data_IF_077759028923
#
_entry.id   IF_077759028923
#
_cell.length_a   1.000
_cell.length_b   1.000
_cell.length_c   1.000
_cell.angle_alpha   90.00
_cell.angle_beta   90.00
_cell.angle_gamma   90.00
#
_symmetry.space_group_name_H-M   'P 1'
#
loop_
_entity.id
_entity.type
_entity.pdbx_description
1 polymer ?
#
# COMPACT_ATOMS: atom_id res chain seq x y z
N UNK A 1 13.72 -10.41 -21.63
CA UNK A 1 13.53 -9.05 -22.17
C UNK A 1 12.74 -8.11 -21.20
N UNK A 2 13.76 -7.49 -20.35
CA UNK A 2 13.25 -6.04 -19.72
C UNK A 2 11.85 -5.37 -20.12
N UNK A 3 11.65 -4.38 -19.06
CA UNK A 3 10.64 -3.27 -19.44
C UNK A 3 9.16 -4.17 -18.88
N UNK A 4 8.52 -3.96 -17.71
CA UNK A 4 7.75 -4.76 -16.97
C UNK A 4 6.58 -3.46 -17.57
N UNK A 5 5.54 -3.35 -16.45
CA UNK A 5 4.11 -1.86 -17.10
C UNK A 5 3.07 -2.82 -17.72
N UNK A 6 2.59 -2.18 -18.64
CA UNK A 6 1.78 -2.21 -19.30
C UNK A 6 1.60 -3.79 -19.99
N UNK A 7 2.09 -4.57 -19.89
CA UNK A 7 2.52 -5.79 -20.51
C UNK A 7 2.65 -6.79 -19.45
N UNK A 8 2.78 -6.40 -18.07
CA UNK A 8 2.56 -7.14 -16.93
C UNK A 8 1.13 -7.18 -16.57
N UNK A 9 0.26 -5.75 -16.52
CA UNK A 9 -1.07 -5.50 -16.25
C UNK A 9 -1.52 -6.60 -17.43
N UNK A 10 -1.59 -6.34 -18.50
CA UNK A 10 -1.89 -7.01 -19.48
C UNK A 10 -2.19 -8.61 -19.40
N UNK A 11 -1.14 -9.21 -19.28
CA UNK A 11 -1.02 -10.56 -18.59
C UNK A 11 -1.57 -10.90 -17.39
N UNK A 12 -1.21 -10.07 -16.42
CA UNK A 12 -2.30 -10.12 -15.20
C UNK A 12 -3.64 -10.34 -15.21
N UNK A 13 -3.92 -9.30 -15.79
CA UNK A 13 -5.89 -9.29 -16.32
C UNK A 13 -6.09 -10.85 -16.46
N UNK A 14 -5.48 -11.66 -17.75
CA UNK A 14 -5.55 -12.33 -18.20
C UNK A 14 -5.93 -13.78 -17.20
N UNK A 15 -4.61 -14.09 -16.26
CA UNK A 15 -4.03 -14.69 -15.67
C UNK A 15 -5.40 -14.65 -14.34
N UNK A 16 -5.66 -13.84 -13.97
CA UNK A 16 -7.13 -13.37 -12.84
C UNK A 16 -7.94 -14.24 -13.67
N UNK A 17 -8.71 -13.96 -14.70
CA UNK A 17 -9.33 -14.53 -15.28
C UNK A 17 -9.43 -15.65 -15.43
N UNK A 18 -8.10 -16.35 -15.62
CA UNK A 18 -8.19 -18.13 -16.08
C UNK A 18 -8.26 -18.36 -14.63
N UNK A 19 -8.14 -18.03 -13.23
CA UNK A 19 -8.02 -18.43 -12.78
C UNK A 19 -9.54 -18.54 -11.50
N UNK A 20 -10.05 -17.57 -11.51
CA UNK A 20 -11.46 -17.95 -11.97
C UNK A 20 -12.29 -18.26 -12.17
N UNK A 21 -12.04 -18.64 -13.71
CA UNK A 21 -12.62 -20.04 -14.18
C UNK A 21 -12.84 -21.18 -13.39
N UNK A 22 -10.75 -21.45 -13.37
CA UNK A 22 -10.60 -22.74 -12.89
C UNK A 22 -11.02 -22.87 -11.52
N UNK A 23 -11.26 -21.70 -10.73
CA UNK A 23 -12.28 -22.23 -9.18
C UNK A 23 -13.62 -22.49 -9.32
N UNK A 24 -14.50 -21.73 -11.06
CA UNK A 24 -16.07 -21.79 -11.06
C UNK A 24 -15.59 -23.64 -11.63
N UNK A 25 -14.86 -24.02 -12.18
CA UNK A 25 -14.98 -25.33 -12.61
C UNK A 25 -14.80 -26.39 -12.07
N UNK A 26 -13.88 -26.15 -10.90
CA UNK A 26 -13.94 -26.98 -9.58
C UNK A 26 -15.00 -26.66 -8.58
N UNK A 27 -15.95 -25.75 -9.13
CA UNK A 27 -17.21 -25.44 -8.49
C UNK A 27 -16.49 -25.10 -7.06
N UNK A 28 -15.77 -24.07 -6.33
CA UNK A 28 -14.97 -23.19 -5.64
C UNK A 28 -15.01 -21.93 -5.77
N UNK A 29 -14.86 -21.37 -4.30
CA UNK A 29 -14.49 -19.88 -4.52
C UNK A 29 -12.87 -19.93 -4.52
N UNK A 30 -12.22 -18.98 -5.59
CA UNK A 30 -10.69 -18.84 -5.64
C UNK A 30 -10.06 -18.66 -4.56
N UNK A 31 -10.67 -18.11 -3.26
CA UNK A 31 -9.65 -18.25 -1.98
C UNK A 31 -9.99 -19.43 -1.39
N UNK A 32 -10.83 -20.52 -1.61
CA UNK A 32 -11.07 -21.89 -1.30
C UNK A 32 -9.62 -22.64 -1.95
N UNK A 33 -10.16 -22.29 -3.30
CA UNK A 33 -8.61 -23.31 -4.10
C UNK A 33 -7.36 -22.99 -3.96
N UNK A 34 -7.49 -21.51 -3.54
CA UNK A 34 -5.90 -21.62 -3.27
C UNK A 34 -5.31 -22.11 -2.09
N UNK A 35 -6.40 -22.01 -1.17
CA UNK A 35 -6.13 -22.63 0.63
C UNK A 35 -5.84 -23.93 0.21
N UNK A 36 -6.62 -24.82 -0.98
CA UNK A 36 -6.22 -26.27 -0.92
C UNK A 36 -5.10 -26.48 -1.65
N UNK A 37 -4.06 -25.95 -2.69
CA UNK A 37 -3.64 -25.81 -3.62
C UNK A 37 -2.30 -25.12 -2.79
N UNK A 38 -2.19 -24.19 -1.77
CA UNK A 38 -0.93 -23.51 -1.61
C UNK A 38 -1.03 -23.28 0.11
N UNK A 39 -1.82 -23.60 0.85
CA UNK A 39 -1.91 -23.88 2.18
C UNK A 39 -2.75 -24.95 2.76
N UNK A 40 -2.43 -24.94 3.79
CA UNK A 40 -3.65 -26.18 4.82
C UNK A 40 -4.82 -26.89 4.36
N UNK A 41 -5.30 -26.13 3.53
CA UNK A 41 -6.97 -26.04 3.28
C UNK A 41 -7.77 -25.17 3.89
N UNK A 42 -7.32 -24.13 4.82
CA UNK A 42 -8.03 -23.55 6.00
C UNK A 42 -7.67 -22.21 5.42
N UNK A 43 -8.55 -21.90 4.25
CA UNK A 43 -8.49 -20.02 4.20
C UNK A 43 -8.69 -18.86 5.27
N UNK A 44 -7.91 -17.90 5.15
CA UNK A 44 -8.41 -16.84 6.44
C UNK A 44 -9.44 -16.45 5.61
N UNK A 45 -10.63 -16.33 6.14
CA UNK A 45 -11.64 -15.90 5.88
C UNK A 45 -11.67 -14.03 6.42
N UNK A 46 -11.07 -13.42 7.05
CA UNK A 46 -11.19 -12.14 7.65
C UNK A 46 -9.38 -11.59 7.59
N UNK A 47 -9.16 -10.94 6.73
CA UNK A 47 -8.19 -10.01 6.07
C UNK A 47 -8.82 -8.70 7.18
N UNK A 48 -7.00 -8.04 7.20
CA UNK A 48 -7.07 -6.32 7.34
C UNK A 48 -7.24 -5.91 6.21
N UNK A 49 -7.87 -4.84 6.47
CA UNK A 49 -8.63 -3.67 5.37
C UNK A 49 -8.37 -2.36 6.12
N UNK A 50 -8.54 -1.25 5.01
CA UNK A 50 -8.57 -0.11 5.39
C UNK A 50 -9.46 0.78 4.33
N UNK A 51 -9.72 1.89 4.78
CA UNK A 51 -11.08 2.84 3.84
C UNK A 51 -10.04 4.03 2.96
N UNK A 52 -9.35 4.23 2.12
CA UNK A 52 -8.81 5.02 1.46
C UNK A 52 -9.55 6.48 0.63
N UNK A 53 -9.57 7.52 1.08
CA UNK A 53 -10.15 8.73 0.32
C UNK A 53 -8.86 9.78 0.67
N UNK A 54 -10.06 10.69 0.96
CA UNK A 54 -8.73 12.42 1.49
C UNK A 54 -8.24 12.67 0.07
N UNK A 55 -9.02 12.74 -0.82
CA UNK A 55 -8.47 13.09 -2.51
C UNK A 55 -8.60 14.55 -1.86
N UNK A 56 -8.07 15.51 -3.16
CA UNK A 56 -8.20 17.06 -3.61
C UNK A 56 -9.06 17.36 -4.56
N UNK A 57 -10.62 17.79 -4.14
CA UNK A 57 -11.42 18.08 -4.96
C UNK A 57 -11.85 19.65 -4.75
N UNK A 58 -12.21 19.69 -5.79
CA UNK A 58 -12.56 21.19 -5.99
C UNK A 58 -13.75 21.41 -4.95
N UNK A 59 -13.63 22.40 -4.32
CA UNK A 59 -14.70 23.37 -3.15
C UNK A 59 -14.74 22.05 -1.70
N UNK A 60 -14.09 21.51 -1.96
CA UNK A 60 -13.77 19.96 -0.24
C UNK A 60 -12.78 21.29 0.77
N UNK A 61 -13.22 21.14 1.52
CA UNK A 61 -13.20 22.14 2.54
C UNK A 61 -12.75 21.07 3.77
N UNK A 62 -12.19 21.57 4.97
CA UNK A 62 -12.03 20.71 5.89
C UNK A 62 -13.47 19.51 6.85
N UNK A 63 -14.22 20.37 6.94
CA UNK A 63 -15.52 19.69 7.25
C UNK A 63 -15.78 18.56 6.44
N UNK A 64 -16.00 18.31 4.97
CA UNK A 64 -16.14 17.93 4.57
C UNK A 64 -14.95 16.57 4.88
N UNK A 65 -14.10 16.71 4.39
CA UNK A 65 -12.76 15.88 4.70
C UNK A 65 -13.19 15.01 5.80
N UNK A 66 -13.55 16.01 7.16
CA UNK A 66 -14.21 15.40 8.37
C UNK A 66 -15.18 14.11 7.98
N UNK A 67 -16.23 14.74 7.45
CA UNK A 67 -17.19 13.66 6.86
C UNK A 67 -17.29 12.73 6.45
N UNK A 68 -15.77 12.46 5.21
CA UNK A 68 -16.08 11.52 4.36
C UNK A 68 -15.25 10.69 5.53
N UNK A 69 -14.15 11.18 6.52
CA UNK A 69 -13.50 9.74 7.16
C UNK A 69 -14.34 9.42 8.62
N UNK A 70 -15.51 10.29 8.91
CA UNK A 70 -16.19 10.05 9.98
C UNK A 70 -17.25 8.86 9.10
N UNK A 71 -17.60 8.69 7.82
CA UNK A 71 -18.42 7.72 7.04
C UNK A 71 -17.77 5.96 6.91
N UNK A 72 -16.32 6.11 6.48
CA UNK A 72 -15.64 5.35 6.85
C UNK A 72 -15.79 4.47 8.54
N UNK A 73 -15.22 5.29 9.19
CA UNK A 73 -15.47 5.10 10.72
C UNK A 73 -16.50 4.01 11.38
N UNK A 74 -17.29 5.14 10.93
CA UNK A 74 -18.43 4.56 10.89
C UNK A 74 -19.59 3.34 10.15
N UNK A 75 -18.54 3.16 9.04
CA UNK A 75 -18.86 1.45 8.59
C UNK A 75 -17.78 0.34 9.30
N UNK A 76 -16.98 0.67 10.27
CA UNK A 76 -16.04 0.05 11.15
C UNK A 76 -14.79 -0.19 10.78
N UNK A 77 -14.30 0.80 9.73
CA UNK A 77 -12.90 0.56 9.18
C UNK A 77 -12.42 1.39 10.83
N UNK A 78 -11.08 0.82 10.82
CA UNK A 78 -9.82 1.16 12.55
C UNK A 78 -8.74 2.19 11.59
N UNK A 79 -9.10 1.59 10.05
CA UNK A 79 -7.80 2.48 9.83
C UNK A 79 -8.04 2.96 8.14
N UNK A 80 -8.06 4.55 8.22
CA UNK A 80 -8.16 5.19 7.31
C UNK A 80 -7.26 5.70 5.97
N UNK A 81 -7.43 5.99 5.03
CA UNK A 81 -6.01 6.60 4.32
C UNK A 81 -6.56 7.88 3.61
N UNK A 82 -5.41 8.86 3.73
CA UNK A 82 -5.27 10.28 2.71
C UNK A 82 -4.26 10.57 1.75
N UNK A 83 -5.14 11.06 0.82
CA UNK A 83 -3.74 11.76 -0.09
C UNK A 83 -2.75 12.66 0.21
N UNK A 84 -1.56 12.94 -0.05
CA UNK A 84 -0.91 13.91 1.02
C UNK A 84 -0.21 14.06 -0.96
N UNK A 85 0.24 15.91 -0.74
CA UNK A 85 1.57 16.36 -1.94
C UNK A 85 0.59 16.55 -2.97
N UNK A 86 -0.72 17.02 -3.01
CA UNK A 86 -1.60 17.91 -3.85
C UNK A 86 -1.61 19.27 -3.72
N UNK A 87 -1.16 19.60 -2.35
CA UNK A 87 -1.18 20.93 -1.64
C UNK A 87 0.08 21.41 -1.34
N UNK A 88 0.47 22.57 -0.64
CA UNK A 88 1.61 22.78 0.19
C UNK A 88 1.36 21.49 1.84
N UNK A 89 3.10 21.32 2.07
CA UNK A 89 3.21 20.83 3.57
C UNK A 89 2.00 21.37 4.55
N UNK A 90 1.98 22.77 4.75
CA UNK A 90 1.29 23.14 5.45
C UNK A 90 -0.10 22.87 5.64
N UNK A 91 -0.69 22.76 4.30
CA UNK A 91 -2.09 22.29 4.19
C UNK A 91 -2.42 21.43 4.53
N UNK A 92 -1.30 20.32 3.91
CA UNK A 92 -1.64 18.82 4.18
C UNK A 92 -1.33 18.42 5.43
N UNK A 93 -1.03 19.58 6.10
CA UNK A 93 -0.96 19.07 7.46
C UNK A 93 -2.11 19.56 8.72
N UNK A 94 -2.49 20.33 7.96
CA UNK A 94 -3.55 20.74 8.63
C UNK A 94 -5.15 20.46 8.53
N UNK A 95 -5.09 19.80 7.06
CA UNK A 95 -5.46 18.54 6.65
C UNK A 95 -5.46 17.32 7.48
N UNK A 96 -4.40 16.80 7.62
CA UNK A 96 -3.78 15.41 9.10
C UNK A 96 -5.01 16.11 10.05
N UNK A 97 -4.50 17.34 10.80
CA UNK A 97 -4.77 17.35 11.88
C UNK A 97 -6.35 17.61 12.06
N UNK A 98 -6.96 18.32 10.62
CA UNK A 98 -8.56 17.85 10.82
C UNK A 98 -8.85 16.21 10.56
N UNK A 99 -8.45 15.25 10.00
CA UNK A 99 -8.80 13.93 10.12
C UNK A 99 -7.97 12.83 11.99
N UNK A 100 -7.50 13.67 12.46
CA UNK A 100 -6.84 13.16 13.71
C UNK A 100 -7.85 13.69 14.69
N UNK A 101 -8.80 14.73 14.70
CA UNK A 101 -9.42 15.49 15.61
C UNK A 101 -11.03 14.42 15.64
N UNK A 102 -10.66 13.38 14.30
CA UNK A 102 -12.39 12.80 14.41
C UNK A 102 -11.82 11.06 14.82
N UNK A 103 -10.70 11.36 14.44
CA UNK A 103 -10.31 9.56 14.93
C UNK A 103 -9.97 9.29 16.79
N UNK A 104 -10.76 8.32 16.89
CA UNK A 104 -10.89 7.25 18.00
C UNK A 104 -9.70 6.40 18.54
N UNK A 105 -9.62 6.56 19.79
CA UNK A 105 -8.76 5.43 20.11
C UNK A 105 -8.31 4.19 20.05
N UNK A 106 -7.35 3.68 19.05
CA UNK A 106 -7.02 2.08 18.28
C UNK A 106 -7.95 2.72 16.71
N UNK A 107 -7.79 3.82 16.40
CA UNK A 107 -8.12 4.17 14.98
C UNK A 107 -6.81 4.71 14.53
N UNK A 108 -6.36 4.66 13.06
CA UNK A 108 -5.47 4.93 13.00
C UNK A 108 -5.11 5.81 11.33
N UNK A 109 -4.69 6.61 11.17
CA UNK A 109 -4.21 7.34 9.26
C UNK A 109 -2.86 6.96 8.91
N UNK A 110 -3.15 6.37 7.72
CA UNK A 110 -2.10 6.23 6.18
C UNK A 110 -1.83 7.59 5.84
N UNK A 111 -1.07 7.67 5.38
CA UNK A 111 -0.79 9.08 4.26
C UNK A 111 -0.16 8.65 3.22
N UNK A 112 -0.66 8.80 2.10
CA UNK A 112 0.19 8.47 0.39
C UNK A 112 0.29 9.88 -0.44
N UNK A 113 1.65 9.57 -0.74
CA UNK A 113 2.46 10.53 -1.94
C UNK A 113 2.14 10.12 -3.15
N UNK A 114 1.69 9.05 -3.38
CA UNK A 114 1.64 8.74 -4.67
C UNK A 114 3.27 8.50 -5.39
N UNK A 115 4.17 8.45 -4.93
CA UNK A 115 5.28 8.72 -5.71
C UNK A 115 5.90 10.11 -6.12
N UNK A 116 5.46 11.22 -5.39
CA UNK A 116 4.99 12.61 -6.04
C UNK A 116 6.61 13.31 -5.97
N UNK A 117 7.23 13.07 -4.66
CA UNK A 117 7.96 13.93 -3.86
C UNK A 117 9.63 13.32 -4.61
N UNK A 118 10.40 14.53 -4.33
CA UNK A 118 11.91 14.16 -4.67
C UNK A 118 12.44 14.03 -3.30
N UNK A 119 13.79 13.78 -2.84
CA UNK A 119 14.46 13.16 -1.93
C UNK A 119 13.71 14.53 -0.42
N UNK A 120 14.37 15.87 -1.06
CA UNK A 120 14.58 16.52 -0.31
C UNK A 120 12.93 16.84 0.42
N UNK A 121 11.71 17.05 -0.50
CA UNK A 121 10.49 16.85 -0.12
C UNK A 121 10.34 15.76 0.34
N UNK A 122 10.58 14.72 0.52
CA UNK A 122 10.16 13.21 1.09
C UNK A 122 10.90 13.54 2.54
N UNK A 123 11.51 14.03 2.50
CA UNK A 123 12.40 14.36 4.25
C UNK A 123 11.43 15.35 4.94
N UNK A 124 11.33 16.68 4.31
CA UNK A 124 10.50 17.43 4.94
C UNK A 124 8.91 17.21 5.32
N UNK A 125 8.37 16.14 4.61
CA UNK A 125 6.97 16.08 5.24
C UNK A 125 7.54 14.84 6.14
N UNK A 126 8.39 13.74 6.08
CA UNK A 126 9.11 12.74 6.71
C UNK A 126 9.41 13.29 8.25
N UNK A 127 9.90 14.37 8.58
CA UNK A 127 10.21 15.27 9.20
C UNK A 127 8.89 15.85 9.85
N UNK A 128 8.06 16.53 9.58
CA UNK A 128 6.38 17.14 10.02
C UNK A 128 5.55 15.95 10.52
N UNK A 129 5.98 14.60 9.61
CA UNK A 129 5.12 13.43 9.55
C UNK A 129 5.26 12.84 11.14
N UNK A 130 6.39 12.88 11.54
CA UNK A 130 7.30 12.08 12.77
C UNK A 130 6.03 12.36 13.82
N UNK A 131 5.64 13.65 13.82
CA UNK A 131 4.93 13.88 14.95
C UNK A 131 3.67 13.09 15.04
N UNK A 132 3.01 13.07 14.01
CA UNK A 132 2.08 11.79 14.48
C UNK A 132 2.08 10.14 14.27
N UNK A 133 1.13 9.33 14.82
CA UNK A 133 1.32 8.28 15.40
C UNK A 133 0.53 7.51 14.17
N UNK A 134 0.80 7.75 12.51
CA UNK A 134 0.17 7.50 11.43
C UNK A 134 0.49 5.61 11.67
N UNK A 135 -0.38 5.03 10.68
CA UNK A 135 0.08 3.33 10.81
C UNK A 135 0.82 3.11 9.66
N UNK A 136 1.21 4.19 8.36
CA UNK A 136 2.16 4.29 7.99
C UNK A 136 2.40 5.48 6.82
N UNK A 137 3.51 6.34 6.20
CA UNK A 137 3.94 7.10 5.28
C UNK A 137 3.53 6.20 4.07
N UNK A 138 2.64 6.23 2.92
CA UNK A 138 3.24 5.27 1.57
C UNK A 138 3.39 6.16 1.05
N UNK A 139 4.34 5.62 0.10
CA UNK A 139 5.24 5.87 -1.24
C UNK A 139 5.14 7.38 -1.52
N UNK A 140 6.49 7.68 -1.02
CA UNK A 140 7.15 8.96 -1.07
C UNK A 140 7.55 9.41 -2.59
N UNK A 141 8.02 8.68 -2.92
CA UNK A 141 8.65 9.19 -3.91
C UNK A 141 9.06 7.74 -5.39
N UNK A 142 9.27 8.29 -6.13
CA UNK A 142 9.46 7.25 -7.37
C UNK A 142 9.33 6.18 -7.05
N UNK A 143 8.64 4.74 -7.12
CA UNK A 143 8.32 3.55 -6.69
C UNK A 143 9.67 3.33 -7.46
N UNK A 144 10.53 3.46 -8.13
CA UNK A 144 11.45 2.61 -8.81
C UNK A 144 12.98 3.46 -8.29
N UNK A 145 12.90 4.24 -7.43
CA UNK A 145 13.95 5.16 -6.83
C UNK A 145 14.15 4.55 -5.30
N UNK A 146 14.72 3.13 -5.51
CA UNK A 146 15.27 2.50 -4.16
C UNK A 146 16.11 3.27 -3.39
N UNK A 147 16.85 3.99 -4.23
CA UNK A 147 17.86 4.64 -3.28
C UNK A 147 17.42 5.76 -2.30
N UNK A 148 16.25 6.34 -2.78
CA UNK A 148 15.44 7.75 -2.20
C UNK A 148 14.62 6.88 -1.24
N UNK A 149 14.32 6.29 -1.25
CA UNK A 149 13.75 5.09 -0.09
C UNK A 149 14.43 4.86 1.20
N UNK A 150 15.76 3.91 0.58
CA UNK A 150 16.61 3.54 1.14
C UNK A 150 17.27 4.72 2.34
N UNK A 151 17.24 6.02 1.66
CA UNK A 151 18.12 7.03 2.22
C UNK A 151 16.80 8.02 3.36
N UNK A 152 15.49 7.69 3.06
CA UNK A 152 14.37 7.85 3.39
C UNK A 152 14.50 7.92 5.06
N UNK A 153 14.71 6.58 5.06
CA UNK A 153 14.65 5.38 6.60
C UNK A 153 15.15 6.45 7.57
N UNK A 154 16.57 6.95 6.60
CA UNK A 154 17.46 7.31 8.24
C UNK A 154 16.46 8.69 8.36
N UNK A 155 15.64 9.14 8.20
CA UNK A 155 14.89 10.84 8.54
C UNK A 155 13.25 10.49 9.01
N UNK A 156 13.07 9.19 8.67
CA UNK A 156 11.71 8.38 9.39
C UNK A 156 11.73 7.24 10.00
N UNK A 157 11.57 6.85 11.25
CA UNK A 157 11.17 6.01 12.11
C UNK A 157 10.36 5.12 12.29
N UNK A 158 9.33 5.43 11.68
CA UNK A 158 7.58 5.22 12.11
C UNK A 158 7.61 4.49 10.65
N UNK A 159 6.30 3.54 10.24
CA UNK A 159 6.01 2.90 9.60
C UNK A 159 6.23 3.76 8.17
N UNK A 160 6.64 2.66 6.73
CA UNK A 160 6.88 3.29 6.00
C UNK A 160 5.98 2.12 5.14
N UNK A 161 5.29 2.37 3.72
CA UNK A 161 4.70 1.34 2.84
C UNK A 161 4.42 2.06 1.26
N UNK A 162 5.10 0.69 0.48
CA UNK A 162 5.61 1.07 -1.04
C UNK A 162 4.79 -0.21 -1.65
N UNK A 163 5.23 -0.50 -3.24
CA UNK A 163 5.45 -1.35 -3.60
C UNK A 163 4.12 -2.26 -4.31
N UNK A 164 2.52 -0.72 -4.60
CA UNK A 164 1.20 -1.24 -5.63
C UNK A 164 1.83 -0.71 -6.98
N UNK A 165 3.13 -0.17 -7.08
CA UNK A 165 3.46 0.14 -8.58
C UNK A 165 4.87 -0.69 -8.84
N UNK A 166 4.96 -2.11 -8.36
CA UNK A 166 6.20 -2.74 -8.71
C UNK A 166 5.30 -4.16 -9.63
N UNK A 167 5.62 -4.22 -11.04
CA UNK A 167 4.77 -5.05 -11.83
C UNK A 167 5.88 -6.54 -12.26
N UNK A 168 6.90 -6.66 -11.16
CA UNK A 168 7.56 -8.27 -11.16
C UNK A 168 7.89 -8.53 -9.75
N UNK A 169 8.40 -9.86 -9.69
CA UNK A 169 9.00 -10.04 -8.62
C UNK A 169 10.00 -10.03 -8.66
N UNK A 170 10.79 -9.25 -9.60
CA UNK A 170 12.46 -8.97 -9.45
C UNK A 170 12.22 -7.40 -8.91
N UNK A 171 11.15 -6.44 -9.85
CA UNK A 171 11.03 -5.30 -8.74
C UNK A 171 10.88 -5.44 -7.30
N UNK A 172 9.91 -5.98 -6.90
CA UNK A 172 10.15 -6.54 -5.12
C UNK A 172 10.79 -7.12 -4.79
N UNK A 173 11.76 -7.69 -5.44
CA UNK A 173 13.21 -8.47 -4.65
C UNK A 173 14.21 -7.32 -4.75
N UNK A 174 14.35 -6.32 -5.37
CA UNK A 174 14.96 -4.90 -5.37
C UNK A 174 14.45 -4.34 -4.63
N UNK A 175 13.02 -3.63 -4.56
CA UNK A 175 12.40 -3.21 -3.47
C UNK A 175 13.38 -3.82 -1.92
N UNK A 176 13.01 -4.86 -1.97
CA UNK A 176 13.38 -5.64 -0.57
C UNK A 176 15.12 -5.50 -0.03
N UNK A 177 15.65 -5.67 -1.48
CA UNK A 177 17.40 -5.93 -1.27
C UNK A 177 18.27 -4.47 -1.00
N UNK A 178 17.49 -3.27 -1.45
CA UNK A 178 18.26 -1.84 -1.79
C UNK A 178 17.46 -1.00 -1.49
N UNK A 179 15.82 -0.78 -1.31
CA UNK A 179 14.89 -0.18 -1.14
C UNK A 179 14.93 0.26 0.79
N UNK A 180 16.50 -0.55 1.43
CA UNK A 180 15.93 -0.40 2.93
C UNK A 180 14.59 -0.51 3.81
N UNK A 181 14.24 -1.10 3.14
CA UNK A 181 12.45 -1.86 3.92
C UNK A 181 13.03 -2.21 4.73
N UNK A 182 11.95 -2.33 6.49
CA UNK A 182 12.05 -3.00 7.47
C UNK A 182 11.30 -3.61 7.62
N UNK A 183 11.38 -5.31 7.79
CA UNK A 183 10.32 -6.28 8.14
C UNK A 183 9.92 -6.59 9.58
N UNK A 184 10.20 -5.77 10.23
CA UNK A 184 9.65 -5.67 11.93
C UNK A 184 8.63 -4.34 11.79
N UNK A 185 8.50 -3.56 10.65
CA UNK A 185 7.68 -2.42 10.81
C UNK A 185 7.10 -1.85 9.68
N UNK A 186 7.76 -2.16 8.55
CA UNK A 186 7.27 -1.72 7.20
C UNK A 186 6.12 -2.61 6.47
N UNK A 187 5.56 -2.03 5.71
CA UNK A 187 4.40 -2.59 4.48
C UNK A 187 5.24 -2.86 3.38
N UNK A 188 4.86 -3.69 2.65
CA UNK A 188 5.00 -4.29 1.22
C UNK A 188 3.19 -4.52 0.70
N UNK A 189 3.07 -3.43 -0.45
CA UNK A 189 1.77 -3.59 -1.46
C UNK A 189 1.96 -4.15 -2.83
N UNK A 190 2.64 -4.90 -2.84
CA UNK A 190 2.48 -5.82 -4.34
C UNK A 190 1.27 -5.97 -4.36
N UNK A 191 0.51 -5.88 -5.30
CA UNK A 191 -0.56 -6.01 -6.60
C UNK A 191 -0.93 -7.41 -7.33
N UNK A 192 -1.37 -8.31 -7.39
CA UNK A 192 -1.02 -9.51 -8.34
C UNK A 192 -1.62 -9.01 -9.30
N UNK A 193 -2.47 -8.23 -9.56
CA UNK A 193 -3.47 -7.83 -11.25
C UNK A 193 -2.33 -7.04 -11.99
N UNK A 194 -1.55 -6.42 -11.58
CA UNK A 194 -0.22 -5.26 -11.69
C UNK A 194 0.82 -6.36 -12.28
N UNK A 195 1.25 -7.33 -11.40
CA UNK A 195 2.56 -8.18 -11.73
C UNK A 195 2.01 -9.35 -12.74
N UNK A 196 2.19 -9.76 -13.22
CA UNK A 196 1.67 -11.00 -13.78
C UNK A 196 0.80 -11.50 -13.62
N UNK A 197 -0.31 -11.48 -12.85
CA UNK A 197 -1.07 -12.12 -11.87
C UNK A 197 -0.90 -12.97 -11.11
N UNK A 198 -1.62 -13.95 -10.56
CA UNK A 198 -1.22 -14.70 -9.43
C UNK A 198 -0.09 -15.92 -9.61
N UNK A 199 0.21 -16.28 -10.48
CA UNK A 199 1.40 -17.24 -10.31
C UNK A 199 2.95 -16.22 -10.17
N UNK A 200 2.60 -15.41 -10.78
CA UNK A 200 3.83 -14.45 -10.30
C UNK A 200 3.63 -13.69 -8.42
N UNK A 201 2.54 -13.75 -8.24
CA UNK A 201 2.51 -13.54 -6.71
C UNK A 201 2.49 -14.06 -5.93
N UNK A 202 2.42 -15.54 -6.02
CA UNK A 202 2.68 -16.29 -5.40
C UNK A 202 4.28 -17.08 -5.45
N UNK A 203 4.91 -16.83 -6.40
CA UNK A 203 6.17 -16.90 -6.50
C UNK A 203 6.87 -15.45 -5.47
N UNK A 204 6.21 -14.56 -5.73
CA UNK A 204 6.88 -12.99 -5.01
C UNK A 204 6.39 -12.91 -3.42
N UNK A 205 5.14 -14.01 -2.85
CA UNK A 205 5.07 -14.24 -1.56
C UNK A 205 6.06 -15.13 -0.93
N UNK A 206 6.52 -16.27 -1.69
CA UNK A 206 7.83 -17.17 -1.31
C UNK A 206 8.63 -16.30 -1.19
N UNK A 207 9.16 -15.69 -2.25
CA UNK A 207 10.72 -14.60 -1.73
C UNK A 207 10.67 -13.75 -0.98
N UNK A 208 9.59 -12.85 -0.51
CA UNK A 208 9.00 -12.52 0.44
C UNK A 208 9.73 -13.29 2.05
N UNK A 209 9.18 -14.68 2.03
CA UNK A 209 9.46 -15.44 3.18
C UNK A 209 11.04 -15.74 3.42
N UNK A 210 11.63 -15.82 1.68
CA UNK A 210 13.36 -16.20 1.76
C UNK A 210 13.72 -14.73 2.51
N UNK A 211 13.14 -13.83 2.40
CA UNK A 211 14.02 -12.29 2.96
C UNK A 211 13.41 -11.97 4.26
N UNK A 212 12.61 -12.66 5.07
CA UNK A 212 12.74 -12.00 6.45
C UNK A 212 11.10 -11.74 7.01
N UNK A 213 10.06 -11.94 5.51
CA UNK A 213 9.13 -10.89 5.65
C UNK A 213 7.81 -12.29 5.77
N UNK A 214 7.05 -11.72 6.53
CA UNK A 214 6.02 -12.58 7.21
C UNK A 214 4.42 -12.31 6.48
#
# INVERSE_FOLDING_TARGET
PGGHGERSVAIGTIDMAVWDTVAKIEGKPLFQLLADRYGEGKPNRKIFVYAAGGDYYPGQDHGKLKDEMRSYIDRGYTVVKKKIGGASLDEDLRRIDSIMEVLQDGQKLCVDANGRFDLDTAIAYAKALSQYDLFWYEEPGDPLDFELQAALRNYYTNPMATGEDLFSMQDARNLIRYGGMRPDRDWLQFDCALSYGLVEYLRTLDMHKEHGWS
#
